data_IF_023110251237
#
_entry.id   IF_023110251237
#
_cell.length_a   1.000
_cell.length_b   1.000
_cell.length_c   1.000
_cell.angle_alpha   90.00
_cell.angle_beta   90.00
_cell.angle_gamma   90.00
#
_symmetry.space_group_name_H-M   'P 1'
#
loop_
_entity.id
_entity.type
_entity.pdbx_description
1 polymer ?
#
# COMPACT_ATOMS: atom_id res chain seq x y z
N UNK A 1 -4.01 0.60 -14.83
CA UNK A 1 -4.34 0.79 -14.18
C UNK A 1 -3.07 2.12 -12.93
N UNK A 2 -3.99 3.09 -13.38
CA UNK A 2 -3.30 4.40 -12.76
C UNK A 2 -1.82 4.60 -12.05
N UNK A 3 -2.06 3.66 -10.56
CA UNK A 3 -1.54 3.12 -9.86
C UNK A 3 0.07 2.59 -10.10
N UNK A 4 -0.36 1.24 -10.68
CA UNK A 4 0.89 0.35 -10.81
C UNK A 4 1.66 1.08 -11.88
N UNK A 5 0.91 1.76 -12.54
CA UNK A 5 1.42 2.56 -13.86
C UNK A 5 2.71 3.86 -13.22
N UNK A 6 2.48 4.66 -12.01
CA UNK A 6 2.73 5.60 -11.66
C UNK A 6 4.54 4.86 -10.43
N UNK A 7 4.48 3.67 -10.34
CA UNK A 7 5.49 3.18 -8.99
C UNK A 7 6.50 3.59 -9.81
N UNK A 8 7.06 4.49 -8.79
CA UNK A 8 8.38 4.98 -9.48
C UNK A 8 9.50 3.78 -9.46
N UNK A 9 10.73 4.15 -10.23
CA UNK A 9 11.70 2.54 -9.53
C UNK A 9 12.47 3.30 -8.71
N UNK A 10 12.11 2.10 -7.74
CA UNK A 10 13.36 1.64 -6.43
C UNK A 10 14.66 1.66 -7.07
N UNK A 11 15.16 2.56 -6.61
CA UNK A 11 16.71 2.85 -6.16
C UNK A 11 17.28 1.68 -5.47
N UNK A 12 18.23 1.21 -5.96
CA UNK A 12 18.38 -0.36 -5.94
C UNK A 12 19.89 -0.55 -6.16
N UNK A 13 20.72 -2.02 -6.31
CA UNK A 13 21.97 -2.19 -6.83
C UNK A 13 22.38 -2.14 -8.79
N UNK A 14 23.54 -1.89 -8.97
CA UNK A 14 23.74 -1.34 -10.22
C UNK A 14 23.27 -2.67 -11.09
N UNK A 15 22.20 -1.93 -12.27
CA UNK A 15 21.63 -3.17 -12.84
C UNK A 15 20.47 -2.70 -13.83
N UNK A 16 19.44 -3.23 -14.03
CA UNK A 16 18.16 -2.69 -14.65
C UNK A 16 17.54 -2.80 -13.71
N UNK A 17 16.90 -1.61 -13.51
CA UNK A 17 16.01 -1.20 -12.42
C UNK A 17 14.50 -2.18 -12.46
N UNK A 18 14.32 -2.73 -11.46
CA UNK A 18 13.22 -3.21 -11.54
C UNK A 18 11.97 -2.45 -11.49
N UNK A 19 11.12 -2.19 -12.65
CA UNK A 19 9.96 -1.14 -12.21
C UNK A 19 8.81 -1.49 -12.02
N UNK A 20 8.59 -3.09 -11.88
CA UNK A 20 6.96 -3.49 -11.34
C UNK A 20 7.58 -4.78 -10.39
N UNK A 21 6.63 -4.47 -9.21
CA UNK A 21 6.62 -5.42 -8.26
C UNK A 21 6.12 -7.23 -8.78
N UNK A 22 7.02 -8.24 -8.35
CA UNK A 22 6.95 -9.66 -8.60
C UNK A 22 4.98 -10.09 -8.52
N UNK A 23 4.82 -9.76 -7.33
CA UNK A 23 3.02 -9.69 -6.88
C UNK A 23 2.44 -8.67 -7.00
N UNK A 24 1.25 -8.86 -6.87
CA UNK A 24 0.55 -7.78 -6.19
C UNK A 24 -0.59 -8.27 -5.08
N UNK A 25 -0.49 -7.85 -3.75
CA UNK A 25 -2.03 -8.23 -3.08
C UNK A 25 -2.81 -7.20 -3.14
N UNK A 26 -3.93 -7.41 -3.55
CA UNK A 26 -5.41 -6.76 -2.81
C UNK A 26 -6.27 -7.67 -2.14
N UNK A 27 -7.41 -6.78 -2.04
CA UNK A 27 -8.40 -7.16 -0.60
C UNK A 27 -9.25 -8.16 -1.37
N UNK A 28 -9.84 -8.93 -1.26
CA UNK A 28 -11.23 -10.05 -1.55
C UNK A 28 -11.91 -9.22 -2.43
N UNK A 29 -12.17 -7.84 -1.78
CA UNK A 29 -12.83 -6.60 -2.29
C UNK A 29 -12.60 -6.35 -4.33
N UNK A 30 -11.29 -6.62 -4.37
CA UNK A 30 -10.85 -6.85 -5.62
C UNK A 30 -10.88 -7.85 -6.52
N UNK A 31 -11.50 -8.85 -6.19
CA UNK A 31 -11.73 -10.36 -7.12
C UNK A 31 -12.82 -9.62 -8.40
N UNK A 32 -11.86 -8.89 -9.28
CA UNK A 32 -12.49 -9.18 -10.70
C UNK A 32 -11.45 -9.78 -11.94
N UNK A 33 -12.11 -10.59 -12.32
CA UNK A 33 -11.26 -10.91 -13.91
C UNK A 33 -10.38 -10.11 -14.66
N UNK A 34 -11.21 -8.79 -14.96
CA UNK A 34 -10.48 -7.58 -15.35
C UNK A 34 -9.61 -7.08 -14.96
N UNK A 35 -9.66 -7.00 -13.45
CA UNK A 35 -8.43 -6.24 -12.59
C UNK A 35 -6.86 -7.33 -12.67
N UNK A 36 -7.39 -8.44 -12.61
CA UNK A 36 -6.54 -9.98 -12.95
C UNK A 36 -5.81 -9.81 -13.92
N UNK A 37 -6.32 -9.49 -14.77
CA UNK A 37 -6.25 -10.13 -16.63
C UNK A 37 -5.15 -8.41 -16.82
N UNK A 38 -5.23 -7.33 -16.28
CA UNK A 38 -4.67 -5.77 -16.35
C UNK A 38 -3.32 -5.94 -15.40
N UNK A 39 -3.20 -6.88 -14.30
CA UNK A 39 -2.11 -7.41 -13.44
C UNK A 39 -1.18 -7.85 -14.30
N UNK A 40 -1.70 -9.19 -15.02
CA UNK A 40 -0.51 -10.34 -15.55
C UNK A 40 -0.48 -9.71 -16.92
N UNK A 41 -0.94 -8.81 -17.47
CA UNK A 41 -0.48 -8.04 -18.60
C UNK A 41 0.59 -7.17 -18.20
N UNK A 42 0.88 -6.69 -17.04
CA UNK A 42 2.17 -6.03 -16.54
C UNK A 42 3.22 -6.56 -16.52
N UNK A 43 3.09 -8.09 -15.92
CA UNK A 43 4.21 -8.48 -15.56
C UNK A 43 3.69 -9.08 -14.53
N UNK A 44 2.74 -9.07 -13.22
CA UNK A 44 2.81 -8.90 -12.18
C UNK A 44 2.00 -10.11 -11.75
N UNK A 45 2.24 -10.70 -10.78
CA UNK A 45 1.31 -11.82 -10.28
C UNK A 45 0.48 -11.15 -9.36
N UNK A 46 -1.36 -11.59 -9.35
CA UNK A 46 -2.11 -11.05 -8.89
C UNK A 46 -2.41 -11.43 -7.94
N UNK A 47 -1.83 -11.64 -6.36
CA UNK A 47 -2.42 -12.29 -5.59
C UNK A 47 -3.71 -11.81 -4.60
N UNK A 48 -4.84 -11.90 -5.52
CA UNK A 48 -6.32 -11.41 -4.60
C UNK A 48 -6.89 -12.64 -4.12
N UNK A 49 -7.37 -12.42 -3.33
CA UNK A 49 -8.07 -13.45 -2.76
C UNK A 49 -9.94 -13.58 -3.52
N UNK A 50 -9.99 -14.71 -3.92
CA UNK A 50 -11.38 -15.16 -4.40
C UNK A 50 -12.28 -14.67 -3.43
N UNK A 51 -13.75 -14.26 -3.98
CA UNK A 51 -14.82 -14.00 -3.56
C UNK A 51 -15.43 -15.65 -3.23
N UNK A 52 -15.97 -15.71 -2.38
CA UNK A 52 -17.04 -16.88 -1.94
C UNK A 52 -16.16 -18.47 -1.23
N UNK A 53 -14.42 -18.28 -1.22
CA UNK A 53 -13.51 -19.22 -1.14
C UNK A 53 -13.33 -19.85 0.51
N UNK A 54 -13.13 -20.45 0.97
CA UNK A 54 -13.03 -20.56 2.57
C UNK A 54 -11.63 -19.73 2.88
N UNK A 55 -11.65 -18.70 3.85
CA UNK A 55 -10.49 -18.04 3.94
C UNK A 55 -9.00 -19.33 4.24
N UNK A 56 -7.99 -18.68 3.23
CA UNK A 56 -7.26 -19.20 3.19
C UNK A 56 -6.25 -19.02 4.91
N UNK A 57 -5.62 -19.74 5.12
CA UNK A 57 -4.95 -19.36 6.82
C UNK A 57 -4.10 -18.83 6.12
N UNK A 58 -4.21 -17.21 7.59
CA UNK A 58 -3.25 -16.52 8.27
C UNK A 58 -3.76 -15.04 7.35
N UNK A 59 -4.37 -14.29 8.75
CA UNK A 59 -3.85 -12.93 8.87
C UNK A 59 -2.60 -12.74 9.11
N UNK A 60 -1.75 -11.81 8.29
CA UNK A 60 -1.23 -10.48 8.50
C UNK A 60 0.19 -10.69 7.79
N UNK A 61 0.96 -11.82 7.21
CA UNK A 61 2.53 -11.92 7.36
C UNK A 61 2.80 -10.96 6.34
N UNK A 62 2.12 -10.08 5.12
CA UNK A 62 1.78 -9.02 4.22
C UNK A 62 1.44 -8.12 4.26
N UNK A 63 -0.03 -8.10 4.95
CA UNK A 63 -1.02 -6.97 5.40
C UNK A 63 -0.85 -6.07 6.94
N UNK A 64 -0.10 -7.22 7.92
CA UNK A 64 0.21 -6.26 8.96
C UNK A 64 1.20 -4.69 8.58
N UNK A 65 1.76 -4.81 7.96
CA UNK A 65 2.75 -3.72 7.43
C UNK A 65 2.10 -2.62 7.08
N UNK A 66 0.62 -2.93 6.66
CA UNK A 66 -0.23 -1.67 5.78
C UNK A 66 -0.97 -1.46 6.80
N UNK A 67 -1.63 -2.60 8.02
CA UNK A 67 -2.64 -2.49 8.96
C UNK A 67 -1.79 -1.28 9.86
N UNK A 68 -0.35 -1.93 10.52
CA UNK A 68 -0.04 -1.20 11.30
C UNK A 68 0.83 0.21 10.56
N UNK A 69 0.79 0.53 9.50
CA UNK A 69 1.04 1.96 8.78
C UNK A 69 -0.34 2.36 9.53
N UNK A 70 -1.64 2.04 9.00
CA UNK A 70 -2.48 2.97 9.04
C UNK A 70 -2.47 3.18 10.56
N UNK A 71 -2.20 1.86 11.66
CA UNK A 71 -3.04 2.07 12.93
C UNK A 71 -1.71 3.77 13.65
N UNK A 72 -0.84 4.12 12.81
CA UNK A 72 0.02 5.05 13.19
C UNK A 72 -0.40 6.41 12.80
N UNK A 73 -1.31 6.32 11.36
CA UNK A 73 -1.76 7.41 11.20
C UNK A 73 -3.07 8.10 11.79
N UNK A 74 -3.76 6.62 12.55
CA UNK A 74 -5.12 7.10 12.90
C UNK A 74 -4.96 7.30 14.76
N UNK A 75 -3.69 7.30 14.51
CA UNK A 75 -2.98 8.01 16.19
C UNK A 75 -3.23 9.58 15.87
N UNK A 76 -3.16 10.29 14.93
CA UNK A 76 -3.29 11.68 14.28
C UNK A 76 -4.81 11.65 14.22
N UNK A 77 -5.50 12.44 15.00
CA UNK A 77 -6.93 12.72 15.04
C UNK A 77 -7.57 13.05 14.24
N UNK A 78 -6.95 14.13 13.24
CA UNK A 78 -7.28 14.54 11.73
C UNK A 78 -7.56 13.85 10.94
N UNK A 79 -6.97 12.04 10.70
CA UNK A 79 -6.56 11.70 9.75
C UNK A 79 -7.31 10.19 10.38
N UNK A 80 -7.82 9.95 11.69
CA UNK A 80 -8.23 8.70 11.70
C UNK A 80 -9.89 8.97 11.24
N UNK A 81 -10.65 10.76 11.34
CA UNK A 81 -11.68 10.84 10.92
C UNK A 81 -11.38 11.65 9.42
N UNK A 82 -11.66 11.58 8.47
CA UNK A 82 -11.85 12.63 7.59
C UNK A 82 -12.80 14.37 7.68
N UNK A 83 -12.44 14.64 8.31
CA UNK A 83 -13.07 16.00 9.00
C UNK A 83 -12.76 17.07 7.76
N UNK A 84 -11.55 16.72 6.82
CA UNK A 84 -10.87 17.83 5.99
C UNK A 84 -12.01 18.10 4.81
N UNK A 85 -12.66 18.73 4.37
CA UNK A 85 -13.42 18.96 3.33
C UNK A 85 -12.43 19.07 1.98
N UNK A 86 -11.31 19.67 1.66
CA UNK A 86 -10.12 19.95 0.74
C UNK A 86 -9.50 18.68 0.92
N UNK A 87 -8.89 18.35 -0.49
CA UNK A 87 -8.00 17.16 -0.44
C UNK A 87 -6.47 17.34 -0.46
N UNK A 88 -6.20 18.54 -0.57
CA UNK A 88 -4.97 19.04 -0.22
C UNK A 88 -4.38 19.18 0.96
N UNK A 89 -5.91 19.67 1.66
CA UNK A 89 -5.09 19.81 3.30
C UNK A 89 -5.29 18.71 3.85
N UNK A 90 -5.54 17.82 3.70
CA UNK A 90 -5.67 16.38 3.95
C UNK A 90 -4.45 15.47 3.50
N UNK A 91 -3.84 15.56 2.64
CA UNK A 91 -2.81 15.34 1.89
C UNK A 91 -1.78 15.99 2.39
N UNK A 92 -1.96 16.90 2.97
CA UNK A 92 -0.45 18.12 3.44
C UNK A 92 -0.31 17.35 4.99
N UNK A 93 -1.45 17.27 5.82
CA UNK A 93 -1.91 16.14 6.90
C UNK A 93 -0.97 15.21 6.98
N UNK A 94 -1.34 13.96 5.69
CA UNK A 94 -1.17 12.86 5.24
C UNK A 94 0.43 12.85 5.17
N UNK A 95 1.06 14.00 4.60
CA UNK A 95 2.60 14.53 4.47
C UNK A 95 3.09 14.60 5.82
N UNK A 96 3.30 14.93 6.17
CA UNK A 96 3.12 15.63 7.31
C UNK A 96 3.14 14.34 8.71
N UNK A 97 2.37 13.89 8.84
CA UNK A 97 2.21 12.56 9.76
C UNK A 97 3.07 11.25 9.15
N UNK A 98 3.31 10.91 8.24
CA UNK A 98 4.79 10.45 7.37
C UNK A 98 5.55 10.92 8.21
N UNK A 99 5.99 12.25 7.48
CA UNK A 99 7.38 12.77 8.15
C UNK A 99 7.40 12.80 9.45
N UNK A 100 6.74 12.70 10.51
CA UNK A 100 6.83 12.39 11.80
C UNK A 100 7.45 11.19 12.09
N UNK A 101 6.12 10.18 11.38
CA UNK A 101 6.36 8.77 11.75
C UNK A 101 8.10 8.02 11.60
N UNK A 102 8.28 8.57 10.33
CA UNK A 102 9.80 8.14 9.63
C UNK A 102 10.91 8.47 10.70
N UNK A 103 10.63 10.14 11.17
CA UNK A 103 11.70 10.40 12.06
C UNK A 103 12.15 10.04 13.12
N UNK A 104 10.50 9.46 13.99
CA UNK A 104 10.51 8.86 15.35
C UNK A 104 11.05 7.29 14.66
N UNK A 105 11.30 6.73 13.60
CA UNK A 105 11.28 5.09 13.70
C UNK A 105 13.08 5.53 13.36
N UNK A 106 13.43 6.22 13.23
CA UNK A 106 15.07 6.62 12.36
C UNK A 106 15.77 7.07 13.81
N UNK A 107 14.81 7.90 15.10
CA UNK A 107 15.50 7.72 16.27
C UNK A 107 15.41 6.80 16.91
N UNK A 108 14.40 5.70 16.68
CA UNK A 108 14.39 4.42 17.58
C UNK A 108 15.87 3.44 16.67
N UNK A 109 16.08 3.66 15.70
CA UNK A 109 16.99 2.62 15.01
C UNK A 109 18.16 2.86 15.42
N UNK A 110 18.92 3.93 15.73
CA UNK A 110 20.45 4.97 16.26
C UNK A 110 20.00 4.73 17.70
#
# INVERSE_FOLDING_TARGET
>A
MPLLDAIPPVRGRVGHPRRKPDSLFADRGYDHDIYRDQVRARGIVPAIARRNTRHGTGLGVYRWVVERTFAWLHGFRRLRVRWERRADIHEALLKLACCLITHRQINSLC
#
